data_IF_617579792319
#
_entry.id   IF_617579792319
#
_cell.length_a   1.000
_cell.length_b   1.000
_cell.length_c   1.000
_cell.angle_alpha   90.00
_cell.angle_beta   90.00
_cell.angle_gamma   90.00
#
_symmetry.space_group_name_H-M   'P 1'
#
loop_
_entity.id
_entity.type
_entity.pdbx_description
1 polymer ?
#
# COMPACT_ATOMS: atom_id res chain seq x y z
N UNK A 1 43.93 -10.06 7.91
CA UNK A 1 42.92 -8.93 7.61
C UNK A 1 42.17 -9.01 6.06
N UNK A 2 41.34 -9.38 5.96
CA UNK A 2 41.16 -9.68 4.21
C UNK A 2 40.93 -7.89 3.57
N UNK A 3 41.58 -7.90 2.63
CA UNK A 3 41.59 -6.07 2.23
C UNK A 3 40.18 -6.87 0.92
N UNK A 4 39.38 -5.85 1.58
CA UNK A 4 38.36 -5.38 0.74
C UNK A 4 38.90 -4.48 -0.66
N UNK A 5 39.30 -5.70 -1.42
CA UNK A 5 39.50 -4.69 -2.43
C UNK A 5 38.68 -4.85 -3.47
N UNK A 6 37.16 -4.20 -3.24
CA UNK A 6 36.29 -3.87 -4.27
C UNK A 6 35.90 -2.44 -5.01
N UNK A 7 36.91 -2.63 -6.79
CA UNK A 7 36.24 -1.39 -7.27
C UNK A 7 34.81 -1.80 -7.76
N UNK A 8 33.91 -0.04 -7.31
CA UNK A 8 32.61 0.40 -7.57
C UNK A 8 31.95 -0.29 -8.93
N UNK A 9 31.36 -1.74 -9.01
CA UNK A 9 31.14 -2.00 -10.86
C UNK A 9 29.74 -1.77 -11.11
N UNK A 10 29.01 -0.39 -10.03
CA UNK A 10 28.53 0.37 -10.57
C UNK A 10 28.03 1.72 -9.55
N UNK A 11 28.59 2.96 -9.51
CA UNK A 11 28.17 3.87 -9.32
C UNK A 11 26.52 4.16 -9.12
N UNK A 12 26.26 4.48 -7.44
CA UNK A 12 24.72 5.25 -7.44
C UNK A 12 24.88 6.36 -8.25
N UNK A 13 23.59 6.23 -9.42
CA UNK A 13 23.17 7.57 -10.01
C UNK A 13 22.72 8.40 -9.28
N UNK A 14 22.71 9.89 -9.82
CA UNK A 14 22.24 11.03 -9.40
C UNK A 14 21.03 10.75 -8.47
N UNK A 15 20.03 10.29 -9.10
CA UNK A 15 18.38 10.38 -9.22
C UNK A 15 17.83 8.92 -8.22
N UNK A 16 18.86 7.76 -7.80
CA UNK A 16 18.82 6.68 -7.56
C UNK A 16 19.16 5.61 -8.25
N UNK A 17 18.80 4.51 -7.95
CA UNK A 17 19.96 3.17 -9.06
C UNK A 17 18.37 2.48 -8.63
N UNK A 18 18.45 1.72 -9.37
CA UNK A 18 17.54 0.75 -9.64
C UNK A 18 18.13 -0.62 -9.26
N UNK A 19 18.27 -0.74 -7.72
CA UNK A 19 19.32 -1.66 -7.25
C UNK A 19 18.46 -2.17 -6.20
N UNK A 20 19.26 -2.77 -5.06
CA UNK A 20 19.01 -2.58 -3.54
C UNK A 20 19.48 -1.14 -2.94
N UNK A 21 18.74 -0.26 -3.32
CA UNK A 21 19.23 0.89 -2.54
C UNK A 21 17.42 1.70 -2.46
N UNK A 22 17.31 2.84 -1.63
CA UNK A 22 16.25 3.49 -1.28
C UNK A 22 16.27 4.92 -2.10
N UNK A 23 15.54 5.35 -2.52
CA UNK A 23 15.45 6.88 -3.04
C UNK A 23 16.05 8.43 -3.17
N UNK A 24 16.86 9.00 -3.35
CA UNK A 24 17.32 10.36 -2.63
C UNK A 24 16.33 11.14 -2.67
N UNK A 25 16.37 11.70 -1.67
CA UNK A 25 15.33 12.99 -1.59
C UNK A 25 15.04 13.96 -2.63
N UNK A 26 15.56 13.80 -3.26
CA UNK A 26 15.80 14.96 -4.71
C UNK A 26 15.04 14.21 -5.68
N UNK A 27 14.88 13.01 -5.69
CA UNK A 27 14.20 12.47 -6.68
C UNK A 27 12.70 12.15 -6.11
N UNK A 28 12.36 12.93 -4.87
CA UNK A 28 10.74 12.42 -3.74
C UNK A 28 10.37 14.11 -4.34
N UNK A 29 10.82 15.17 -4.32
CA UNK A 29 10.69 16.18 -4.65
C UNK A 29 10.02 16.57 -5.78
N UNK A 30 11.08 15.97 -6.62
CA UNK A 30 10.79 15.85 -8.12
C UNK A 30 9.59 14.79 -8.51
N UNK A 31 9.24 13.74 -7.82
CA UNK A 31 8.15 12.76 -8.15
C UNK A 31 6.72 13.77 -7.54
N UNK A 32 6.70 14.50 -6.57
CA UNK A 32 5.75 15.07 -5.84
C UNK A 32 5.59 16.84 -6.54
N UNK A 33 6.64 17.46 -7.06
CA UNK A 33 6.58 18.19 -8.43
C UNK A 33 5.76 17.67 -9.39
N UNK A 34 6.05 16.51 -10.19
CA UNK A 34 5.41 16.15 -11.28
C UNK A 34 3.87 16.17 -11.21
N UNK A 35 3.69 15.35 -9.88
CA UNK A 35 2.05 14.92 -9.75
C UNK A 35 1.25 16.22 -9.91
N UNK A 36 2.03 16.88 -8.77
CA UNK A 36 1.49 18.35 -8.49
C UNK A 36 1.33 19.40 -9.74
N UNK A 37 1.75 19.05 -10.88
CA UNK A 37 2.04 19.80 -12.31
C UNK A 37 1.16 19.06 -12.92
N UNK A 38 0.96 18.04 -13.55
CA UNK A 38 0.26 16.75 -13.97
C UNK A 38 -1.37 16.71 -13.83
N UNK A 39 -1.57 16.61 -11.97
CA UNK A 39 -2.67 16.09 -11.70
C UNK A 39 -3.36 17.07 -10.79
N UNK A 40 -4.23 18.42 -11.69
CA UNK A 40 -4.59 19.62 -10.87
C UNK A 40 -6.00 19.31 -10.47
N UNK A 41 -6.29 18.36 -10.49
CA UNK A 41 -7.94 17.87 -10.58
C UNK A 41 -7.87 16.46 -9.54
N UNK A 42 -6.93 16.77 -8.50
CA UNK A 42 -7.03 15.63 -7.16
C UNK A 42 -7.99 15.85 -6.31
N UNK A 43 -9.21 15.33 -5.83
CA UNK A 43 -9.88 15.62 -4.78
C UNK A 43 -9.30 15.07 -3.30
N UNK A 44 -8.16 14.61 -3.56
CA UNK A 44 -7.36 13.72 -2.09
C UNK A 44 -6.59 12.71 -2.60
N UNK A 45 -5.38 12.77 -1.66
CA UNK A 45 -4.02 11.79 -1.77
C UNK A 45 -4.17 11.06 -0.71
N UNK A 46 -3.92 9.37 -1.18
CA UNK A 46 -3.52 8.69 -0.35
C UNK A 46 -2.37 8.18 -0.25
N UNK A 47 -1.89 7.99 1.21
CA UNK A 47 -0.33 7.27 1.00
C UNK A 47 -0.34 6.41 2.18
N UNK A 48 -0.02 5.20 2.10
CA UNK A 48 0.13 4.16 2.73
C UNK A 48 1.32 3.68 3.49
N UNK A 49 1.93 4.89 3.68
CA UNK A 49 3.37 4.67 5.19
C UNK A 49 4.74 4.05 4.37
N UNK A 50 5.50 3.88 5.09
CA UNK A 50 6.86 3.24 4.86
C UNK A 50 7.50 4.54 4.26
N UNK A 51 7.77 5.75 5.61
CA UNK A 51 8.85 6.38 4.66
C UNK A 51 10.33 6.95 5.52
N UNK A 52 10.66 5.63 6.20
CA UNK A 52 12.02 5.52 6.10
C UNK A 52 12.88 4.82 5.32
N UNK A 53 13.66 5.22 5.20
CA UNK A 53 14.85 3.85 4.39
C UNK A 53 15.17 2.36 4.90
N UNK A 54 15.74 1.68 4.33
CA UNK A 54 15.51 0.43 4.62
C UNK A 54 17.13 -0.14 5.36
N UNK A 55 17.59 1.22 6.13
CA UNK A 55 18.45 1.24 6.67
C UNK A 55 18.15 0.75 8.59
N UNK A 56 18.01 -0.13 8.66
CA UNK A 56 16.64 -0.73 10.13
C UNK A 56 17.88 -0.51 10.96
N UNK A 57 19.32 -0.98 10.88
CA UNK A 57 20.17 -0.75 12.00
C UNK A 57 20.75 0.56 12.67
N UNK A 58 19.98 1.72 11.55
CA UNK A 58 20.84 2.62 12.49
C UNK A 58 18.98 3.79 12.75
N UNK A 59 18.18 2.55 12.63
CA UNK A 59 17.13 3.78 12.99
C UNK A 59 17.17 4.14 14.33
N UNK A 60 16.60 5.34 14.94
CA UNK A 60 16.47 6.25 16.06
C UNK A 60 15.23 7.17 16.06
N UNK A 61 14.16 7.37 17.04
CA UNK A 61 13.18 8.13 17.12
C UNK A 61 13.34 9.90 16.64
N UNK A 62 14.56 10.27 17.00
CA UNK A 62 14.83 11.58 16.13
C UNK A 62 14.88 11.53 14.87
N UNK A 63 15.41 10.27 14.01
CA UNK A 63 15.90 9.95 12.53
C UNK A 63 14.64 10.11 12.39
N UNK A 64 13.59 9.09 12.92
CA UNK A 64 12.41 9.30 12.22
C UNK A 64 11.52 10.33 11.94
N UNK A 65 11.73 11.08 13.37
CA UNK A 65 10.52 12.19 13.51
C UNK A 65 11.58 12.97 12.54
N UNK A 66 12.89 13.35 12.26
CA UNK A 66 12.64 14.45 11.30
C UNK A 66 12.74 13.97 9.76
N UNK A 67 12.59 12.64 9.28
CA UNK A 67 12.46 12.09 8.00
C UNK A 67 10.80 12.51 7.59
N UNK A 68 9.78 12.32 8.79
CA UNK A 68 8.69 12.32 8.80
C UNK A 68 8.34 13.73 8.66
N UNK A 69 9.02 14.31 9.36
CA UNK A 69 8.94 16.37 9.20
C UNK A 69 9.41 16.32 8.14
N UNK A 70 10.35 15.93 7.04
CA UNK A 70 11.04 16.42 5.85
C UNK A 70 9.70 16.42 4.54
N UNK A 71 9.63 14.89 4.68
CA UNK A 71 8.10 14.48 3.85
C UNK A 71 7.09 15.04 3.71
N UNK A 72 6.63 15.41 5.08
CA UNK A 72 5.66 15.96 5.40
C UNK A 72 5.56 17.50 4.53
N UNK A 73 6.85 17.97 5.29
CA UNK A 73 7.03 19.38 5.14
C UNK A 73 7.55 19.75 2.85
N UNK A 74 7.69 18.24 2.31
CA UNK A 74 7.74 18.85 1.17
C UNK A 74 6.23 17.96 0.43
N UNK A 75 5.17 17.41 1.54
CA UNK A 75 4.21 17.17 0.50
C UNK A 75 2.92 18.62 0.89
N UNK A 76 3.56 18.79 1.79
CA UNK A 76 2.86 20.85 1.81
C UNK A 76 2.96 21.47 0.94
N UNK A 77 4.33 21.08 0.78
CA UNK A 77 4.91 22.48 -0.17
C UNK A 77 4.36 22.32 -2.02
N UNK A 78 4.15 20.77 -2.41
CA UNK A 78 3.12 20.54 -3.41
C UNK A 78 1.86 20.67 -3.32
N UNK A 79 1.06 20.14 -2.01
CA UNK A 79 -0.39 20.30 -2.21
C UNK A 79 -0.80 21.14 -1.25
N UNK A 80 -0.97 22.24 -1.36
CA UNK A 80 -1.36 23.02 -0.41
C UNK A 80 -2.57 23.12 -0.54
N UNK A 81 -3.53 22.56 -1.14
CA UNK A 81 -4.89 22.49 -0.68
C UNK A 81 -5.47 21.40 -1.47
N UNK A 82 -4.61 20.12 -1.29
CA UNK A 82 -5.37 19.03 -1.68
C UNK A 82 -5.05 18.19 -0.56
N UNK A 83 -6.47 17.55 0.50
CA UNK A 83 -6.11 16.73 1.55
C UNK A 83 -5.26 15.64 1.15
N UNK A 84 -4.16 15.44 2.13
CA UNK A 84 -3.79 14.48 2.40
C UNK A 84 -3.89 12.65 3.30
N UNK A 85 -4.40 11.87 3.53
CA UNK A 85 -4.76 10.62 4.13
C UNK A 85 -3.88 9.89 4.26
N UNK A 86 -3.28 9.41 5.51
CA UNK A 86 -2.12 8.31 5.90
C UNK A 86 -2.34 7.06 6.53
N UNK A 87 -2.07 5.75 6.04
CA UNK A 87 -1.57 5.09 6.95
C UNK A 87 -0.14 4.90 6.97
N UNK A 88 -0.14 4.44 8.68
CA UNK A 88 1.11 4.00 9.47
C UNK A 88 1.74 2.49 8.80
N UNK A 89 3.05 2.84 7.93
CA UNK A 89 3.96 1.47 7.01
C UNK A 89 4.36 0.55 8.62
N UNK A 90 5.28 -0.50 8.62
CA UNK A 90 6.09 -0.66 8.89
C UNK A 90 7.37 -0.11 9.63
N UNK A 91 7.55 0.45 8.70
CA UNK A 91 9.17 1.07 8.79
C UNK A 91 9.52 2.04 9.48
N UNK A 92 8.03 2.95 9.75
CA UNK A 92 7.67 3.91 11.06
C UNK A 92 8.10 3.67 12.33
N UNK A 93 8.45 2.16 12.82
CA UNK A 93 8.58 1.64 14.22
C UNK A 93 10.01 1.83 14.44
N UNK A 94 10.35 2.00 16.04
CA UNK A 94 11.59 2.72 16.10
C UNK A 94 12.10 0.92 17.20
N UNK A 95 12.44 0.04 16.92
CA UNK A 95 13.02 -0.69 15.76
C UNK A 95 11.41 -0.95 14.83
N UNK A 96 12.47 -1.30 13.68
CA UNK A 96 11.10 -1.30 12.52
C UNK A 96 10.00 -2.72 13.08
N UNK A 97 8.66 -2.39 12.57
CA UNK A 97 7.64 -3.33 13.56
C UNK A 97 7.55 -3.12 14.63
N UNK A 98 8.05 -1.94 15.53
CA UNK A 98 7.78 -2.24 16.85
C UNK A 98 6.68 -0.92 16.91
N UNK A 99 5.36 -2.56 17.07
CA UNK A 99 4.05 -1.38 17.44
C UNK A 99 3.73 -2.01 18.44
N UNK A 100 3.50 -2.15 19.91
CA UNK A 100 3.18 -2.59 21.06
C UNK A 100 1.35 -2.01 21.23
N UNK A 101 1.05 -2.83 21.29
CA UNK A 101 -0.34 -2.79 21.88
C UNK A 101 -0.67 -2.47 23.38
N UNK A 102 -1.67 -1.36 23.74
CA UNK A 102 -1.80 -1.27 25.13
C UNK A 102 -1.75 -2.01 26.14
N UNK A 103 -2.07 -3.40 25.79
CA UNK A 103 -2.34 -4.88 26.61
C UNK A 103 -0.75 -4.97 26.72
N UNK A 104 0.47 -4.82 26.11
CA UNK A 104 1.46 -4.89 26.40
C UNK A 104 2.15 -4.65 27.71
N UNK A 105 3.03 -5.80 28.50
CA UNK A 105 3.59 -5.55 29.78
C UNK A 105 4.95 -4.67 29.03
N UNK A 106 5.31 -3.25 30.08
CA UNK A 106 6.18 -2.19 30.03
C UNK A 106 5.74 -1.29 28.76
N UNK A 107 4.30 -0.88 28.20
CA UNK A 107 3.63 -0.12 27.42
C UNK A 107 4.09 1.12 27.32
N UNK A 108 4.42 1.84 28.42
CA UNK A 108 4.47 3.19 28.46
C UNK A 108 6.34 3.89 28.17
N UNK A 109 6.77 2.14 28.54
CA UNK A 109 8.56 2.63 28.37
C UNK A 109 8.39 2.14 26.52
N UNK A 110 7.70 1.12 26.08
CA UNK A 110 8.39 0.70 24.50
C UNK A 110 7.39 0.71 23.76
N UNK A 111 6.37 1.07 24.12
CA UNK A 111 5.07 1.77 22.93
C UNK A 111 5.64 2.39 22.38
N UNK A 112 4.41 2.49 21.11
CA UNK A 112 4.59 3.66 19.65
C UNK A 112 3.99 4.91 20.30
N UNK A 113 3.92 5.41 21.33
CA UNK A 113 2.71 6.40 22.04
C UNK A 113 3.68 7.85 21.29
N UNK A 114 5.07 7.93 21.26
CA UNK A 114 6.12 8.72 20.75
C UNK A 114 5.64 9.24 19.49
N UNK A 115 5.66 8.06 18.58
CA UNK A 115 5.34 7.73 17.23
C UNK A 115 3.93 8.46 16.38
N UNK A 116 2.82 8.13 17.48
CA UNK A 116 1.15 8.39 17.60
C UNK A 116 1.34 9.74 17.62
N UNK A 117 2.07 10.37 18.88
CA UNK A 117 2.08 11.81 18.81
C UNK A 117 2.26 12.56 17.62
N UNK A 118 3.54 11.96 17.19
CA UNK A 118 4.22 13.00 15.87
C UNK A 118 3.38 12.86 14.85
N UNK A 119 3.00 11.56 14.28
CA UNK A 119 1.94 11.41 13.89
C UNK A 119 0.76 12.24 13.61
N UNK A 120 0.27 12.23 15.12
CA UNK A 120 -1.03 13.12 15.09
C UNK A 120 -0.82 14.84 15.01
N UNK A 121 0.12 15.18 15.09
CA UNK A 121 0.78 16.47 14.92
C UNK A 121 0.57 17.06 13.26
N UNK A 122 1.56 15.92 12.68
CA UNK A 122 1.91 16.33 11.61
C UNK A 122 0.86 15.76 10.66
N UNK A 123 -0.72 15.16 10.50
CA UNK A 123 -1.53 15.18 9.76
C UNK A 123 -2.48 15.40 10.30
N UNK A 124 -2.50 16.07 11.42
CA UNK A 124 -3.71 17.15 12.16
C UNK A 124 -4.20 17.86 10.66
N UNK A 125 -3.23 18.82 9.80
CA UNK A 125 -3.85 19.40 8.82
C UNK A 125 -4.56 18.71 7.94
N UNK A 126 -4.87 17.73 7.93
CA UNK A 126 -5.71 17.07 7.26
C UNK A 126 -6.93 16.12 7.20
N UNK A 127 -6.82 15.68 8.98
CA UNK A 127 -7.88 15.13 9.41
C UNK A 127 -8.39 16.12 10.42
N UNK A 128 -9.94 15.57 10.97
CA UNK A 128 -10.47 16.30 11.98
C UNK A 128 -9.79 16.25 13.07
N UNK A 129 -10.36 17.08 14.31
CA UNK A 129 -10.00 17.12 15.62
C UNK A 129 -10.50 15.38 16.37
N UNK A 130 -11.45 14.68 15.94
CA UNK A 130 -11.79 13.71 16.49
C UNK A 130 -10.92 12.10 15.77
N UNK A 131 -10.19 12.47 14.47
CA UNK A 131 -9.18 11.50 13.73
C UNK A 131 -8.34 11.56 14.36
N UNK A 132 -7.35 12.67 14.71
CA UNK A 132 -6.27 12.79 15.75
C UNK A 132 -6.60 12.05 17.23
N UNK A 133 -7.73 12.14 18.07
CA UNK A 133 -7.94 11.29 18.58
C UNK A 133 -7.49 9.68 18.73
N UNK A 134 -8.17 9.73 17.12
CA UNK A 134 -8.04 7.70 16.85
C UNK A 134 -6.21 8.15 16.75
N UNK A 135 -6.06 8.71 15.85
CA UNK A 135 -4.00 8.37 15.39
C UNK A 135 -3.24 8.32 16.60
N UNK A 136 -3.35 9.06 17.89
CA UNK A 136 -3.06 8.90 19.02
C UNK A 136 -3.47 8.32 20.24
N UNK A 137 -4.11 7.21 20.29
CA UNK A 137 -4.92 6.04 20.62
C UNK A 137 -4.36 4.71 19.63
N UNK A 138 -4.37 4.63 18.42
CA UNK A 138 -4.29 3.41 17.49
C UNK A 138 -2.97 3.56 16.56
N UNK A 139 -2.82 4.59 16.05
CA UNK A 139 -2.67 4.95 14.11
C UNK A 139 -3.50 5.14 13.43
N UNK A 140 -4.79 4.65 13.93
CA UNK A 140 -6.06 4.33 13.27
C UNK A 140 -7.02 5.13 13.25
N UNK A 141 -7.84 5.71 12.07
CA UNK A 141 -8.68 7.04 12.24
C UNK A 141 -9.96 6.58 11.10
N UNK A 142 -10.63 7.72 11.12
CA UNK A 142 -11.96 7.65 10.37
C UNK A 142 -11.71 9.25 9.55
N UNK A 143 -12.36 9.31 8.21
CA UNK A 143 -12.16 10.65 7.99
C UNK A 143 -13.64 10.75 6.84
N UNK A 144 -13.77 11.71 6.35
CA UNK A 144 -15.12 11.84 5.20
C UNK A 144 -14.83 12.69 4.33
N UNK A 145 -13.86 12.41 3.02
CA UNK A 145 -13.49 13.27 1.96
C UNK A 145 -14.48 13.77 0.90
N UNK A 146 -16.26 12.96 1.29
CA UNK A 146 -17.37 13.15 0.34
C UNK A 146 -18.15 12.86 1.25
N UNK A 147 -19.55 13.39 0.70
CA UNK A 147 -20.53 12.91 1.77
C UNK A 147 -21.12 11.56 1.34
N UNK A 148 -21.09 10.94 1.90
CA UNK A 148 -21.91 8.97 1.95
C UNK A 148 -20.27 8.68 1.76
N UNK A 149 -19.06 8.74 1.58
CA UNK A 149 -17.41 8.01 1.60
C UNK A 149 -17.02 8.44 3.16
N UNK A 150 -16.90 7.24 3.74
CA UNK A 150 -16.07 7.01 5.28
C UNK A 150 -14.78 6.56 4.61
N UNK A 151 -13.39 7.47 4.73
CA UNK A 151 -11.92 6.86 4.65
C UNK A 151 -11.90 6.33 6.16
N UNK A 152 -10.98 5.18 5.79
CA UNK A 152 -10.88 4.29 7.50
C UNK A 152 -9.25 4.26 6.62
N UNK A 153 -8.59 4.76 7.63
CA UNK A 153 -6.85 4.20 8.22
C UNK A 153 -6.72 3.89 8.82
N UNK A 154 -6.24 2.11 8.20
CA UNK A 154 -6.20 1.26 9.77
C UNK A 154 -4.33 1.19 9.65
N UNK A 155 -4.39 0.69 11.25
CA UNK A 155 -2.97 0.23 11.36
C UNK A 155 -2.87 -1.08 11.25
N UNK A 156 -2.66 -1.67 10.20
CA UNK A 156 -2.27 -3.22 10.00
C UNK A 156 -0.79 -3.68 10.27
N UNK A 157 -0.49 -2.81 10.76
CA UNK A 157 1.29 -3.53 11.48
C UNK A 157 0.84 -4.26 13.00
N UNK A 158 -0.45 -4.42 13.15
CA UNK A 158 -0.78 -5.19 14.10
C UNK A 158 -1.20 -6.72 13.72
N UNK A 159 -0.96 -6.75 12.37
CA UNK A 159 -1.01 -7.98 11.69
C UNK A 159 0.67 -8.81 11.61
N UNK A 160 1.44 -7.70 11.27
CA UNK A 160 3.02 -7.78 10.69
C UNK A 160 3.24 -9.31 11.83
N UNK A 161 4.72 -9.97 10.82
CA UNK A 161 4.77 -11.42 11.74
C UNK A 161 6.32 -10.76 12.38
N UNK A 162 6.65 -9.59 12.10
CA UNK A 162 7.37 -9.21 12.55
C UNK A 162 7.74 -8.15 13.72
N UNK A 163 5.96 -7.97 14.18
CA UNK A 163 5.99 -7.56 15.43
C UNK A 163 5.88 -8.02 16.50
N UNK A 164 6.92 -8.12 17.35
CA UNK A 164 7.16 -8.77 18.67
C UNK A 164 6.48 -9.29 19.44
N UNK A 165 6.15 -7.56 19.66
CA UNK A 165 5.39 -7.52 20.68
C UNK A 165 4.04 -7.95 20.73
N UNK A 166 3.39 -8.49 19.77
CA UNK A 166 1.94 -9.05 19.20
C UNK A 166 1.77 -10.76 19.43
N UNK A 167 3.20 -11.11 19.85
CA UNK A 167 3.58 -12.79 20.18
C UNK A 167 3.58 -12.66 21.69
N UNK A 168 3.35 -11.73 22.38
CA UNK A 168 2.33 -11.71 23.76
C UNK A 168 1.40 -11.96 23.36
N UNK A 169 0.27 -11.38 23.34
CA UNK A 169 -1.17 -11.69 22.68
C UNK A 169 -1.33 -11.05 21.30
N UNK A 170 -1.77 -12.61 20.81
CA UNK A 170 -1.93 -11.57 19.10
C UNK A 170 -3.76 -11.51 18.87
N UNK A 171 -4.89 -11.67 20.20
CA UNK A 171 -6.27 -11.54 20.11
C UNK A 171 -6.25 -9.91 20.03
N UNK A 172 -6.41 -9.71 18.50
CA UNK A 172 -7.06 -8.53 18.28
C UNK A 172 -6.15 -6.78 18.83
N UNK A 173 -5.08 -6.72 19.00
CA UNK A 173 -4.07 -6.12 19.42
C UNK A 173 -5.06 -4.71 19.12
N UNK A 174 -4.84 -3.83 20.61
CA UNK A 174 -5.61 -3.04 20.48
C UNK A 174 -7.23 -2.94 20.61
N UNK A 175 -8.02 -3.71 20.06
CA UNK A 175 -9.47 -3.94 19.66
C UNK A 175 -9.65 -3.29 18.17
N UNK A 176 -8.18 -3.63 17.20
CA UNK A 176 -8.42 -2.98 15.69
C UNK A 176 -9.34 -3.60 15.13
N UNK A 177 -9.41 -4.62 14.90
CA UNK A 177 -10.65 -5.47 14.02
C UNK A 177 -11.62 -5.30 14.62
N UNK A 178 -12.68 -5.30 16.03
CA UNK A 178 -13.50 -4.84 16.66
C UNK A 178 -13.95 -3.34 16.53
N UNK A 179 -12.92 -3.04 16.63
CA UNK A 179 -13.30 -1.20 15.92
C UNK A 179 -14.12 -1.17 14.48
N UNK A 180 -12.93 -1.34 13.72
CA UNK A 180 -13.33 -2.05 12.08
C UNK A 180 -14.42 -2.35 11.82
N UNK A 181 -14.70 -3.49 12.48
CA UNK A 181 -16.30 -3.80 12.34
C UNK A 181 -17.29 -2.97 12.59
N UNK A 182 -17.13 -2.03 14.02
CA UNK A 182 -18.34 -0.90 14.46
C UNK A 182 -18.37 -0.08 13.75
N UNK A 183 -16.81 0.61 13.04
CA UNK A 183 -16.87 1.73 11.62
C UNK A 183 -17.55 0.95 10.41
N UNK A 184 -17.83 -0.20 10.58
CA UNK A 184 -18.36 -1.02 8.98
C UNK A 184 -19.92 -0.75 9.01
N UNK A 185 -20.37 -1.35 10.64
CA UNK A 185 -21.32 -1.28 10.72
C UNK A 185 -22.03 0.06 10.82
N UNK A 186 -21.63 0.76 11.24
CA UNK A 186 -22.56 2.23 11.01
C UNK A 186 -22.53 3.15 9.70
N UNK A 187 -21.10 2.79 8.90
CA UNK A 187 -21.01 2.98 7.69
C UNK A 187 -22.63 2.04 6.91
N UNK A 188 -22.90 1.18 7.30
CA UNK A 188 -23.94 0.00 6.80
C UNK A 188 -25.00 0.70 6.81
N UNK A 189 -25.49 1.44 7.77
CA UNK A 189 -26.70 1.87 8.72
C UNK A 189 -26.92 2.93 8.14
N UNK A 190 -26.41 3.89 7.92
CA UNK A 190 -25.85 5.36 7.21
C UNK A 190 -25.93 5.19 5.59
N UNK A 191 -26.04 3.79 4.87
CA UNK A 191 -25.88 3.70 3.57
C UNK A 191 -24.77 4.48 3.31
N UNK A 192 -23.86 4.41 3.62
CA UNK A 192 -22.45 5.38 3.16
C UNK A 192 -21.00 4.11 2.85
N UNK A 193 -20.06 4.60 1.93
CA UNK A 193 -19.16 3.70 1.47
C UNK A 193 -18.25 3.90 1.99
N UNK A 194 -17.49 2.42 1.83
CA UNK A 194 -16.42 2.67 2.57
C UNK A 194 -14.86 2.67 1.60
N UNK A 195 -13.89 3.52 1.73
CA UNK A 195 -12.25 2.77 1.58
C UNK A 195 -11.96 3.19 2.86
N UNK A 196 -10.47 1.66 2.75
CA UNK A 196 -9.87 1.03 3.24
C UNK A 196 -8.58 1.58 2.99
N UNK A 197 -7.39 2.04 3.97
CA UNK A 197 -6.41 2.57 3.90
C UNK A 197 -5.19 1.36 4.59
N UNK A 198 -4.49 0.95 4.14
CA UNK A 198 -3.44 0.51 5.18
C UNK A 198 -2.44 -0.28 4.79
N UNK A 199 -0.98 -0.20 5.10
CA UNK A 199 0.22 -0.80 4.52
C UNK A 199 0.24 -2.25 4.09
N UNK A 200 0.38 -3.15 4.89
CA UNK A 200 0.42 -4.84 4.69
C UNK A 200 -0.49 -5.09 3.59
N UNK A 201 -0.70 -5.84 2.60
CA UNK A 201 -1.68 -6.10 2.27
C UNK A 201 -1.98 -7.56 2.56
N UNK A 202 -3.06 -7.61 2.90
CA UNK A 202 -3.88 -9.09 4.16
C UNK A 202 -3.17 -10.19 3.80
N UNK A 203 -3.50 -10.39 2.31
CA UNK A 203 -2.77 -11.60 1.53
C UNK A 203 -1.40 -11.93 1.33
N UNK A 204 -0.58 -11.55 2.03
CA UNK A 204 1.11 -11.57 2.09
C UNK A 204 1.46 -12.24 3.36
N UNK A 205 2.41 -12.90 3.28
CA UNK A 205 2.55 -13.88 4.77
C UNK A 205 3.26 -13.02 5.03
N UNK A 206 3.44 -11.83 4.80
CA UNK A 206 4.18 -11.01 6.57
C UNK A 206 2.80 -10.78 7.24
N UNK A 207 1.55 -10.69 7.12
CA UNK A 207 0.48 -11.04 7.65
C UNK A 207 -0.02 -12.17 8.76
N UNK A 208 -0.44 -12.34 10.30
CA UNK A 208 -0.39 -13.15 10.65
C UNK A 208 -1.57 -14.08 10.16
N UNK A 209 -1.61 -15.21 9.98
CA UNK A 209 -2.84 -16.11 9.75
C UNK A 209 -4.17 -16.04 10.34
N UNK A 210 -3.94 -15.89 11.65
CA UNK A 210 -5.12 -15.38 12.59
C UNK A 210 -5.98 -13.60 12.55
N UNK A 211 -5.37 -12.59 12.27
CA UNK A 211 -5.17 -11.97 11.86
C UNK A 211 -6.41 -11.40 10.26
N UNK A 212 -5.34 -12.24 9.11
CA UNK A 212 -5.84 -12.48 7.82
C UNK A 212 -7.13 -12.88 7.68
N UNK A 213 -7.05 -14.08 8.58
CA UNK A 213 -8.48 -14.79 8.74
C UNK A 213 -9.76 -14.19 9.00
N UNK A 214 -9.44 -13.42 10.25
CA UNK A 214 -10.61 -12.59 10.60
C UNK A 214 -10.87 -11.14 9.95
N UNK A 215 -9.94 -10.60 9.16
CA UNK A 215 -9.91 -9.35 8.39
C UNK A 215 -10.48 -9.61 7.08
N UNK A 216 -10.63 -10.84 6.43
CA UNK A 216 -11.00 -11.95 5.09
C UNK A 216 -12.58 -11.91 5.62
N UNK A 217 -13.10 -12.66 6.56
CA UNK A 217 -14.26 -12.84 6.95
C UNK A 217 -15.29 -11.33 6.98
N UNK A 218 -14.48 -10.20 7.76
CA UNK A 218 -15.35 -8.83 7.79
C UNK A 218 -15.31 -8.32 6.12
N UNK A 219 -14.47 -8.11 5.48
CA UNK A 219 -14.47 -8.26 4.20
C UNK A 219 -15.27 -8.55 3.85
N UNK A 220 -15.58 -10.21 3.11
CA UNK A 220 -16.89 -10.42 2.89
C UNK A 220 -18.13 -9.75 3.79
N UNK A 221 -18.39 -10.27 4.58
CA UNK A 221 -19.23 -9.30 5.43
C UNK A 221 -20.02 -8.53 5.05
N UNK A 222 -19.14 -7.45 4.77
CA UNK A 222 -19.21 -5.96 4.31
C UNK A 222 -19.02 -5.52 2.77
N UNK A 223 -19.31 -6.85 1.90
CA UNK A 223 -18.61 -6.48 0.40
C UNK A 223 -19.64 -5.53 -0.25
N UNK A 224 -21.29 -4.71 0.32
CA UNK A 224 -21.58 -4.01 -0.04
C UNK A 224 -21.47 -2.86 0.29
N UNK A 225 -20.96 -2.37 1.57
CA UNK A 225 -20.56 -0.97 2.71
C UNK A 225 -18.85 -0.64 1.95
N UNK A 226 -17.87 -1.83 1.75
CA UNK A 226 -16.26 -1.35 1.29
C UNK A 226 -16.63 -0.88 -0.50
N UNK A 227 -16.32 -0.09 -0.74
CA UNK A 227 -16.18 0.45 -2.50
C UNK A 227 -14.80 -0.32 -2.34
N UNK A 228 -14.04 0.03 -1.79
CA UNK A 228 -12.20 0.32 -2.07
C UNK A 228 -11.31 -0.30 -1.36
N UNK A 229 -10.34 -0.84 -1.27
CA UNK A 229 -9.48 -1.28 -0.39
C UNK A 229 -7.99 -0.74 -0.82
N UNK A 230 -6.72 -0.01 -0.17
CA UNK A 230 -5.95 0.57 -1.23
C UNK A 230 -4.45 -0.02 0.26
N UNK A 231 -3.42 -0.67 -0.56
CA UNK A 231 -1.98 -1.18 0.13
C UNK A 231 -1.10 -0.74 -0.85
N UNK A 232 0.24 -1.27 0.03
CA UNK A 232 1.43 -1.32 -0.19
C UNK A 232 1.91 -2.47 0.27
N UNK A 233 3.39 -1.88 0.92
CA UNK A 233 4.55 -2.98 1.57
C UNK A 233 5.15 -3.48 0.46
N UNK A 234 4.70 -4.25 -0.25
CA UNK A 234 5.22 -5.55 -1.36
C UNK A 234 6.44 -4.62 -2.29
N UNK A 235 5.99 -3.16 -2.56
CA UNK A 235 6.55 -2.61 -3.33
C UNK A 235 6.23 -2.66 -4.81
N UNK A 236 5.69 -3.70 -5.17
CA UNK A 236 5.38 -4.44 -7.02
C UNK A 236 4.02 -3.92 -7.21
N UNK A 237 3.76 -4.04 -8.43
CA UNK A 237 1.96 -3.83 -8.92
C UNK A 237 1.13 -4.77 -9.12
N UNK A 238 0.69 -4.77 -8.06
CA UNK A 238 -0.39 -6.01 -7.84
C UNK A 238 -1.73 -5.78 -7.30
N UNK A 239 -2.22 -6.69 -6.85
CA UNK A 239 -3.39 -6.75 -6.44
C UNK A 239 -4.08 -8.58 -5.71
N UNK A 240 -5.05 -8.34 -5.01
CA UNK A 240 -5.33 -9.50 -4.28
C UNK A 240 -7.22 -9.66 -4.34
N UNK A 241 -7.44 -11.09 -5.01
CA UNK A 241 -9.18 -11.17 -4.96
C UNK A 241 -9.63 -11.85 -3.72
N UNK A 242 -10.70 -11.22 -3.19
CA UNK A 242 -11.58 -12.01 -2.51
C UNK A 242 -12.97 -12.91 -3.09
N UNK A 243 -12.99 -13.86 -2.53
CA UNK A 243 -14.09 -15.20 -2.78
C UNK A 243 -14.95 -15.74 -1.40
N UNK A 244 -16.17 -15.87 -1.88
CA UNK A 244 -17.13 -16.80 -0.80
C UNK A 244 -16.60 -17.31 -0.19
N UNK A 245 -16.78 -18.09 0.84
CA UNK A 245 -16.50 -19.23 1.72
C UNK A 245 -14.39 -19.61 1.52
N UNK A 246 -13.83 -18.45 1.80
CA UNK A 246 -12.84 -18.51 0.94
C UNK A 246 -12.08 -19.60 -0.30
N UNK A 247 -13.17 -19.83 -1.24
CA UNK A 247 -12.82 -20.47 -2.15
C UNK A 247 -12.38 -20.21 -3.72
N UNK A 248 -11.35 -20.16 -4.56
CA UNK A 248 -11.04 -19.37 -5.73
C UNK A 248 -12.46 -19.54 -6.40
N UNK A 249 -12.69 -21.32 -6.79
CA UNK A 249 -13.62 -21.39 -7.35
C UNK A 249 -14.84 -21.18 -7.19
N UNK A 250 -15.18 -20.20 -6.49
CA UNK A 250 -16.72 -19.61 -5.72
C UNK A 250 -16.65 -18.28 -6.45
N UNK A 251 -17.75 -17.36 -6.27
CA UNK A 251 -18.01 -16.09 -6.19
C UNK A 251 -17.01 -14.89 -5.91
N UNK A 252 -16.28 -14.25 -6.69
CA UNK A 252 -15.62 -13.25 -6.53
C UNK A 252 -16.27 -12.19 -5.19
N UNK A 253 -15.90 -11.58 -4.51
CA UNK A 253 -16.21 -10.75 -3.68
C UNK A 253 -16.14 -9.72 -3.75
N UNK A 254 -14.81 -9.57 -3.37
CA UNK A 254 -14.39 -8.09 -3.33
C UNK A 254 -12.45 -8.21 -4.34
N UNK A 255 -11.83 -6.86 -4.11
CA UNK A 255 -10.33 -7.20 -4.04
C UNK A 255 -9.85 -5.99 -3.50
N UNK A 256 -8.07 -5.94 -3.45
CA UNK A 256 -7.40 -4.78 -2.94
C UNK A 256 -7.10 -4.84 -4.16
N UNK A 257 -6.30 -3.10 -4.26
CA UNK A 257 -4.97 -2.67 -5.20
C UNK A 257 -3.83 -3.13 -3.97
N UNK A 258 -3.08 -3.32 -4.52
CA UNK A 258 -1.52 -3.42 -3.73
C UNK A 258 -0.81 -1.98 -5.01
N UNK A 259 -0.40 -1.11 -4.44
CA UNK A 259 0.13 0.19 -5.67
C UNK A 259 2.09 -0.11 -5.35
N UNK A 260 2.27 -0.17 -6.16
CA UNK A 260 3.87 0.40 -6.61
C UNK A 260 4.46 1.15 -5.56
N UNK A 261 5.55 1.04 -5.06
CA UNK A 261 6.31 1.96 -4.34
C UNK A 261 7.22 2.77 -5.23
N UNK A 262 7.02 4.30 -4.79
CA UNK A 262 8.31 5.44 -5.24
C UNK A 262 9.93 4.71 -4.78
N UNK A 263 9.99 4.11 -3.92
CA UNK A 263 10.95 3.72 -3.59
C UNK A 263 11.45 3.01 -4.92
N UNK A 264 13.23 2.69 -5.08
CA UNK A 264 14.11 2.15 -5.86
C UNK A 264 13.92 0.52 -5.28
N UNK A 265 13.51 0.09 -3.58
CA UNK A 265 13.99 -0.87 -3.16
C UNK A 265 12.75 -2.06 -3.39
N UNK A 266 12.97 -2.83 -4.28
CA UNK A 266 14.20 -3.61 -4.67
C UNK A 266 14.15 -3.25 -6.25
N UNK A 267 15.41 -2.95 -7.67
CA UNK A 267 15.35 -3.20 -8.69
C UNK A 267 13.86 -2.52 -9.16
N UNK A 268 14.19 -1.47 -9.03
CA UNK A 268 12.60 -1.05 -9.56
C UNK A 268 12.50 0.24 -9.73
N UNK A 269 11.91 0.41 -10.90
CA UNK A 269 11.76 2.09 -10.85
C UNK A 269 10.52 2.52 -10.10
N UNK A 270 11.09 4.04 -9.55
CA UNK A 270 9.72 4.86 -9.13
C UNK A 270 8.96 5.07 -9.62
N UNK A 271 7.41 4.64 -8.72
CA UNK A 271 6.28 4.79 -9.08
C UNK A 271 5.06 5.41 -8.51
N UNK A 272 4.01 5.69 -8.69
CA UNK A 272 2.64 6.27 -8.36
C UNK A 272 1.53 6.15 -9.04
N UNK A 273 0.47 5.93 -8.49
CA UNK A 273 -1.06 5.56 -9.11
C UNK A 273 -2.01 6.35 -8.76
N UNK A 274 -2.36 6.51 -9.94
CA UNK A 274 -3.57 7.41 -10.04
C UNK A 274 -5.11 7.09 -10.24
N UNK A 275 -6.06 6.93 -9.39
CA UNK A 275 -6.99 6.16 -9.17
C UNK A 275 -8.54 6.90 -9.56
N UNK A 276 -9.24 6.62 -10.59
CA UNK A 276 -10.29 7.30 -11.26
C UNK A 276 -11.18 6.47 -10.46
N UNK A 277 -12.43 7.57 -9.40
CA UNK A 277 -13.25 6.98 -8.27
C UNK A 277 -14.80 7.75 -9.09
N UNK A 278 -15.57 6.56 -8.75
CA UNK A 278 -17.02 7.10 -9.01
C UNK A 278 -17.49 8.00 -8.24
N UNK A 279 -17.94 9.19 -8.78
CA UNK A 279 -18.08 10.25 -6.97
C UNK A 279 -18.67 11.48 -7.47
N UNK A 280 -19.41 12.54 -6.66
CA UNK A 280 -19.01 13.91 -7.17
C UNK A 280 -21.15 13.75 -6.95
N UNK A 281 -21.82 12.75 -6.47
CA UNK A 281 -23.04 12.84 -6.88
C UNK A 281 -23.75 11.88 -5.86
N UNK A 282 -25.04 12.21 -5.27
CA UNK A 282 -25.82 11.79 -4.25
C UNK A 282 -25.76 10.30 -5.08
N UNK A 283 -25.35 8.91 -3.66
CA UNK A 283 -25.75 7.70 -4.04
C UNK A 283 -24.78 7.24 -4.95
N UNK A 284 -23.69 8.12 -4.76
CA UNK A 284 -22.36 7.48 -6.01
C UNK A 284 -21.93 6.26 -5.22
N UNK A 285 -21.05 5.60 -6.12
CA UNK A 285 -21.06 3.57 -5.89
C UNK A 285 -19.46 3.67 -4.89
N UNK A 286 -19.03 5.13 -5.38
CA UNK A 286 -17.34 5.45 -4.60
C UNK A 286 -16.55 3.66 -5.18
N UNK A 287 -17.06 3.40 -6.27
CA UNK A 287 -15.73 1.98 -6.56
C UNK A 287 -14.44 2.68 -7.38
N UNK A 288 -13.56 2.22 -7.80
CA UNK A 288 -12.27 2.66 -8.76
C UNK A 288 -13.38 2.60 -10.32
N UNK A 289 -13.06 3.54 -10.82
CA UNK A 289 -13.48 3.56 -12.29
C UNK A 289 -12.35 2.93 -13.17
N UNK A 290 -11.24 3.28 -12.86
CA UNK A 290 -9.53 3.21 -13.59
C UNK A 290 -8.63 3.20 -12.42
N UNK A 291 -7.69 2.74 -12.81
CA UNK A 291 -6.07 2.68 -12.04
C UNK A 291 -5.24 3.27 -12.97
N UNK A 292 -4.40 4.29 -13.01
CA UNK A 292 -3.26 4.35 -14.16
C UNK A 292 -2.12 4.48 -13.47
N UNK A 293 -1.29 3.82 -13.94
CA UNK A 293 0.33 3.68 -12.69
C UNK A 293 1.26 4.89 -13.49
N UNK A 294 2.11 5.34 -13.07
CA UNK A 294 3.30 6.62 -13.83
C UNK A 294 4.37 5.71 -13.30
N UNK A 295 5.37 5.72 -14.03
CA UNK A 295 6.49 5.59 -13.28
C UNK A 295 7.98 6.16 -14.68
N UNK A 296 8.92 6.27 -14.75
CA UNK A 296 10.27 6.78 -14.85
C UNK A 296 11.17 5.99 -15.16
N UNK A 297 12.14 6.27 -15.97
CA UNK A 297 13.63 5.40 -16.24
C UNK A 297 14.62 5.93 -15.75
N UNK A 298 14.95 5.62 -14.37
CA UNK A 298 16.08 6.29 -13.82
C UNK A 298 17.16 5.84 -14.67
N UNK A 299 17.65 5.04 -15.24
CA UNK A 299 18.83 4.72 -16.16
C UNK A 299 18.91 5.67 -17.09
N UNK A 300 17.19 5.84 -17.87
CA UNK A 300 17.97 7.01 -18.84
C UNK A 300 18.03 8.39 -17.83
N UNK A 301 17.37 8.36 -17.15
CA UNK A 301 17.19 10.12 -16.25
C UNK A 301 19.33 10.16 -15.84
N UNK A 302 19.31 9.20 -15.44
CA UNK A 302 20.97 9.23 -14.78
C UNK A 302 22.28 8.99 -16.15
N UNK A 303 21.90 8.47 -16.91
CA UNK A 303 22.58 8.84 -18.15
C UNK A 303 22.80 10.25 -19.25
N UNK A 304 21.48 10.40 -19.27
CA UNK A 304 21.15 12.08 -19.70
C UNK A 304 21.70 12.88 -18.90
N UNK A 305 21.65 12.91 -17.35
CA UNK A 305 21.91 13.70 -16.43
C UNK A 305 20.73 14.87 -16.33
N UNK A 306 19.81 14.24 -16.19
CA UNK A 306 18.30 15.03 -15.99
C UNK A 306 17.28 14.45 -15.27
N UNK A 307 16.64 15.81 -15.20
CA UNK A 307 15.33 15.04 -14.12
C UNK A 307 14.70 14.01 -14.87
N UNK A 308 14.08 13.01 -13.90
CA UNK A 308 13.52 11.73 -14.10
C UNK A 308 11.91 12.01 -14.80
N UNK A 309 11.66 12.03 -15.90
CA UNK A 309 10.59 12.52 -16.30
C UNK A 309 9.34 11.33 -15.98
N UNK A 310 8.27 11.33 -15.32
CA UNK A 310 7.23 10.27 -15.12
C UNK A 310 6.23 10.46 -16.24
N UNK A 311 5.99 9.33 -16.65
CA UNK A 311 5.31 9.08 -17.80
C UNK A 311 3.95 7.73 -17.62
N UNK A 312 2.62 7.66 -18.14
CA UNK A 312 1.86 7.03 -17.82
C UNK A 312 2.50 6.00 -18.63
N UNK A 313 2.73 4.78 -17.73
CA UNK A 313 2.77 3.21 -17.82
C UNK A 313 1.88 2.78 -18.62
N UNK A 314 0.96 2.78 -17.94
CA UNK A 314 -0.58 2.04 -18.15
C UNK A 314 -1.91 2.23 -17.64
N UNK A 315 -3.18 2.32 -18.16
CA UNK A 315 -3.85 2.57 -17.58
C UNK A 315 -4.98 0.66 -17.24
N UNK A 316 -5.29 0.06 -16.29
CA UNK A 316 -5.88 -1.20 -15.71
C UNK A 316 -6.98 -1.64 -16.85
N UNK A 317 -7.90 -0.96 -16.60
CA UNK A 317 -9.04 -0.87 -18.01
C UNK A 317 -8.87 -0.85 -19.44
N UNK A 318 -7.75 -0.70 -20.12
CA UNK A 318 -7.27 0.02 -21.61
C UNK A 318 -6.39 -1.17 -21.66
N UNK A 319 -5.00 -1.71 -20.90
CA UNK A 319 -3.94 -2.72 -21.14
C UNK A 319 -4.26 -3.68 -20.71
N UNK A 320 -5.44 -4.54 -20.03
CA UNK A 320 -5.58 -5.59 -19.47
C UNK A 320 -6.79 -6.07 -20.83
N UNK A 321 -7.57 -4.82 -21.12
CA UNK A 321 -8.82 -4.91 -21.76
C UNK A 321 -10.12 -5.52 -20.95
N UNK A 322 -10.21 -4.79 -19.79
CA UNK A 322 -11.28 -4.99 -18.17
C UNK A 322 -12.31 -4.05 -19.21
N UNK A 323 -13.65 -4.35 -19.12
CA UNK A 323 -14.94 -3.62 -19.23
C UNK A 323 -15.45 -2.70 -17.55
N UNK A 324 -14.88 -2.98 -16.48
CA UNK A 324 -14.48 -2.24 -15.55
C UNK A 324 -13.74 -3.11 -14.27
N UNK A 325 -13.66 -2.27 -13.37
CA UNK A 325 -12.22 -3.11 -12.59
C UNK A 325 -13.59 -3.57 -11.08
N UNK A 326 -14.43 -4.32 -11.62
CA UNK A 326 -15.24 -5.41 -10.49
C UNK A 326 -14.57 -6.22 -10.23
N UNK A 327 -14.82 -7.12 -8.85
CA UNK A 327 -14.56 -8.10 -8.26
C UNK A 327 -13.69 -9.75 -9.42
N UNK A 328 -15.46 -9.57 -10.41
CA UNK A 328 -15.38 -10.88 -11.44
C UNK A 328 -14.36 -10.34 -12.44
N UNK A 329 -14.03 -9.35 -13.19
CA UNK A 329 -12.89 -8.37 -13.75
C UNK A 329 -11.70 -8.87 -13.62
N UNK A 330 -11.45 -8.48 -12.43
CA UNK A 330 -10.45 -9.01 -11.72
C UNK A 330 -10.25 -10.83 -11.73
N UNK A 331 -10.84 -11.14 -11.14
CA UNK A 331 -11.15 -12.46 -11.14
C UNK A 331 -10.74 -13.49 -12.92
N UNK A 332 -11.12 -12.68 -13.76
CA UNK A 332 -11.24 -13.11 -15.07
C UNK A 332 -10.07 -12.98 -15.94
N UNK A 333 -9.16 -11.80 -15.36
CA UNK A 333 -7.67 -10.93 -15.59
C UNK A 333 -6.80 -12.43 -15.39
N UNK A 334 -7.23 -12.74 -13.91
CA UNK A 334 -6.13 -13.80 -13.25
C UNK A 334 -6.78 -15.19 -13.73
N UNK A 335 -7.60 -15.50 -14.43
CA UNK A 335 -8.07 -16.70 -15.02
C UNK A 335 -7.37 -17.22 -16.74
N UNK A 336 -7.07 -14.91 -17.38
CA UNK A 336 -6.33 -15.16 -18.49
C UNK A 336 -5.30 -15.33 -18.45
N UNK A 337 -4.70 -14.63 -17.23
CA UNK A 337 -3.02 -14.52 -17.09
C UNK A 337 -2.00 -16.02 -16.81
N UNK A 338 -3.08 -16.57 -16.28
CA UNK A 338 -2.76 -18.50 -16.22
C UNK A 338 -2.61 -19.23 -17.52
N UNK A 339 -3.01 -19.38 -18.80
CA UNK A 339 -2.95 -19.21 -20.10
C UNK A 339 -2.40 -18.60 -21.39
N UNK A 340 -2.42 -17.10 -21.46
CA UNK A 340 -2.21 -16.35 -22.05
C UNK A 340 -0.56 -15.62 -22.03
N UNK A 341 0.35 -16.47 -22.50
CA UNK A 341 1.65 -16.05 -22.55
C UNK A 341 1.63 -14.45 -22.52
N UNK A 342 1.02 -13.38 -23.47
CA UNK A 342 1.43 -12.55 -23.63
C UNK A 342 0.78 -11.44 -22.74
N UNK A 343 -0.19 -11.70 -22.76
CA UNK A 343 -0.70 -10.99 -21.10
C UNK A 343 0.31 -11.15 -19.82
N UNK A 344 0.82 -12.40 -19.63
CA UNK A 344 1.22 -12.46 -18.45
C UNK A 344 2.60 -11.69 -18.89
N UNK A 345 3.09 -11.51 -20.07
CA UNK A 345 4.52 -10.84 -20.25
C UNK A 345 3.86 -9.45 -19.47
N UNK A 346 2.97 -9.28 -20.59
CA UNK A 346 2.82 -7.85 -19.93
C UNK A 346 1.88 -7.41 -18.39
N UNK A 347 1.66 -8.34 -18.09
CA UNK A 347 1.46 -7.92 -16.58
C UNK A 347 2.70 -8.03 -15.63
N UNK A 348 3.78 -9.45 -15.54
CA UNK A 348 4.81 -9.12 -15.67
C UNK A 348 6.16 -7.85 -15.84
N UNK A 349 5.70 -7.39 -16.92
CA UNK A 349 6.37 -6.08 -17.05
C UNK A 349 5.69 -5.01 -16.39
N UNK A 350 4.69 -4.56 -16.00
CA UNK A 350 3.64 -3.46 -15.30
C UNK A 350 4.42 -3.93 -13.55
N UNK A 351 4.34 -5.25 -13.20
CA UNK A 351 4.48 -5.47 -11.65
C UNK A 351 5.86 -5.06 -11.12
N UNK A 352 6.80 -5.09 -12.00
CA UNK A 352 8.28 -4.43 -11.91
C UNK A 352 8.50 -3.12 -12.61
N UNK A 353 7.31 -2.77 -12.82
CA UNK A 353 7.38 -1.20 -13.38
C UNK A 353 8.51 -1.24 -14.76
N UNK A 354 8.42 -2.17 -15.35
CA UNK A 354 9.46 -2.01 -16.58
C UNK A 354 10.99 -1.81 -16.50
N UNK A 355 11.66 -2.40 -15.10
CA UNK A 355 12.84 -1.97 -14.30
C UNK A 355 13.39 -4.05 -14.30
N UNK A 356 12.66 -4.48 -14.61
CA UNK A 356 13.10 -6.23 -14.09
C UNK A 356 12.61 -6.82 -15.00
N UNK A 357 12.92 -7.80 -16.03
CA UNK A 357 12.27 -8.63 -16.13
C UNK A 357 13.18 -10.02 -16.38
N UNK A 358 13.39 -11.01 -15.51
CA UNK A 358 13.79 -12.37 -15.72
C UNK A 358 12.47 -13.17 -16.48
N UNK A 359 13.17 -14.21 -17.47
CA UNK A 359 12.10 -14.59 -18.34
C UNK A 359 10.89 -15.57 -17.72
N UNK A 360 10.21 -14.96 -16.79
CA UNK A 360 8.97 -15.58 -16.18
C UNK A 360 8.34 -16.59 -16.77
N UNK A 361 8.01 -15.52 -17.71
CA UNK A 361 6.69 -16.10 -18.95
C UNK A 361 6.84 -17.34 -19.76
N UNK A 362 7.92 -17.91 -19.49
CA UNK A 362 8.59 -19.40 -20.00
C UNK A 362 8.25 -20.22 -19.40
N UNK A 363 8.38 -19.67 -18.24
CA UNK A 363 8.01 -20.64 -16.94
C UNK A 363 6.80 -21.04 -16.10
N UNK A 364 6.07 -22.36 -16.52
CA UNK A 364 4.93 -22.54 -15.95
C UNK A 364 4.82 -22.39 -14.25
N UNK A 365 5.89 -22.86 -13.61
CA UNK A 365 6.03 -22.91 -12.41
C UNK A 365 6.30 -21.35 -11.80
N UNK A 366 6.73 -20.52 -12.47
CA UNK A 366 7.15 -18.90 -11.99
C UNK A 366 5.65 -18.32 -12.59
N UNK A 367 4.79 -18.39 -13.85
CA UNK A 367 3.36 -17.88 -13.54
C UNK A 367 2.85 -18.26 -12.84
N UNK A 368 2.24 -20.08 -11.98
CA UNK A 368 1.60 -20.04 -11.61
C UNK A 368 1.90 -19.74 -9.69
N UNK A 369 3.15 -19.04 -9.21
CA UNK A 369 3.25 -18.50 -8.51
C UNK A 369 2.52 -17.19 -8.16
N UNK A 370 2.70 -16.14 -9.31
CA UNK A 370 2.12 -14.63 -9.39
C UNK A 370 0.36 -14.90 -9.57
N UNK A 371 -0.07 -16.12 -10.43
CA UNK A 371 -1.38 -16.05 -10.28
C UNK A 371 -2.25 -16.72 -9.40
N UNK A 372 -1.41 -17.40 -8.11
CA UNK A 372 -1.81 -17.40 -6.93
C UNK A 372 -1.57 -16.58 -6.11
N UNK A 373 -0.81 -15.56 -6.27
CA UNK A 373 -0.61 -14.30 -5.08
C UNK A 373 -1.90 -13.56 -5.48
N UNK A 374 -2.28 -13.72 -6.67
CA UNK A 374 -3.50 -12.37 -7.17
C UNK A 374 -4.68 -13.35 -6.79
N UNK A 375 -4.73 -14.24 -6.46
CA UNK A 375 -6.31 -15.03 -6.03
C UNK A 375 -6.06 -14.99 -4.03
N UNK A 376 -5.23 -14.64 -3.39
CA UNK A 376 -4.78 -14.75 -2.63
C UNK A 376 -4.79 -13.51 -1.40
N UNK A 377 -5.84 -13.40 -1.26
CA UNK A 377 -5.89 -12.41 0.23
C UNK A 377 -6.18 -13.00 1.41
N UNK A 378 -5.45 -13.59 1.86
CA UNK A 378 -5.72 -14.34 2.82
C UNK A 378 -4.56 -15.00 3.38
N UNK A 379 -3.70 -14.85 4.31
CA UNK A 379 -1.97 -15.22 4.33
C UNK A 379 -2.06 -16.56 4.69
N UNK A 380 -0.81 -17.47 4.25
CA UNK A 380 -0.88 -18.52 4.88
C UNK A 380 -1.67 -20.13 4.47
N UNK A 381 -2.31 -19.27 3.42
CA UNK A 381 -3.40 -19.86 2.78
C UNK A 381 -3.61 -20.54 1.29
N UNK A 382 -1.88 -20.68 1.20
CA UNK A 382 -1.55 -20.97 -0.30
C UNK A 382 -2.19 -22.24 -0.77
N UNK A 383 -1.77 -23.37 -0.06
CA UNK A 383 -2.65 -24.73 -0.66
C UNK A 383 -4.19 -24.76 -1.25
N UNK A 384 -4.77 -23.79 -0.10
CA UNK A 384 -6.36 -23.51 -0.62
C UNK A 384 -6.40 -22.22 -1.77
N UNK A 385 -5.81 -21.77 -1.84
CA UNK A 385 -5.95 -20.61 -3.03
C UNK A 385 -5.59 -20.98 -4.90
N UNK A 386 -4.24 -21.29 -4.25
CA UNK A 386 -3.62 -22.36 -5.23
C UNK A 386 -3.39 -24.11 -6.30
N UNK A 387 -4.43 -24.74 -5.24
CA UNK A 387 -4.74 -26.14 -5.70
C UNK A 387 -4.78 -26.63 -7.45
#
# INVERSE_FOLDING_TARGET
GAKWTSGVKSPAGKWGSVFNCDLPYRTFDVAMKHISNTHKDLDYIVITGDMEAHDMWAYTKEKTKANLENITATMNKHFPNTPIYQAVGNHEGVPSDAFAPHGMPEYDARGPQWLYQILSILWSRWISPDAVKGVKYRASYVEYPSPGLKLISLNNNYCSVLNFYIYINQSDPDGTLTWLISELLDSERKGEKVHIIGHIPPGDDYCLKGWARNFYEIVNRFENTIAAQFYGHTHYDEFQVYYENSNPAGRPTHFNFITPSLTTFSFNNPAYRIYTVDGGYKEASYTVLDAETYTTDLNEANSKNQEPKFFLEYSAKKDYSLSDLSPASWNALIDRLAVDDDLFKKFHRYYYRSAYEPNCASSPTCRQKYVCALRRAKSYEKLNFCS
#
